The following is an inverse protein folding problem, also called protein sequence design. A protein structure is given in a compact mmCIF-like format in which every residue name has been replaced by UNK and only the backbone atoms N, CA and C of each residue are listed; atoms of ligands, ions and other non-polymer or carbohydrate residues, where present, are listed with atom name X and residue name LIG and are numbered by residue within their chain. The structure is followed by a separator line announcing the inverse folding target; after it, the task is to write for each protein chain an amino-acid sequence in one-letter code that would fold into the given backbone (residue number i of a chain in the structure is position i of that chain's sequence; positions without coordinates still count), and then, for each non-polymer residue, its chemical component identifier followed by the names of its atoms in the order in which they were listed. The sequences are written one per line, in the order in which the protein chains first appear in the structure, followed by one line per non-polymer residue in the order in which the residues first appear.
data_IF_375048668262
#
_entry.id   IF_375048668262
#
_cell.length_a   1.000
_cell.length_b   1.000
_cell.length_c   1.000
_cell.angle_alpha   90.00
_cell.angle_beta   90.00
_cell.angle_gamma   90.00
#
_symmetry.space_group_name_H-M   'P 1'
#
loop_
_entity.id
_entity.type
_entity.pdbx_description
1 polymer ?
#
# COMPACT_ATOMS: atom_id res chain seq x y z
N UNK A 1 18.30 7.21 12.34
CA UNK A 1 17.31 6.85 11.99
C UNK A 1 16.18 6.31 12.20
N UNK A 2 15.19 6.61 11.59
CA UNK A 2 13.53 6.81 12.17
C UNK A 2 13.01 5.14 12.17
N UNK A 3 13.57 4.52 11.74
CA UNK A 3 13.22 3.03 11.99
C UNK A 3 13.51 2.33 13.69
N UNK A 4 15.00 2.63 13.66
CA UNK A 4 15.41 2.49 14.93
C UNK A 4 15.04 3.64 16.25
N UNK A 5 14.48 4.23 16.24
CA UNK A 5 13.02 4.93 17.16
C UNK A 5 12.05 4.31 17.25
N UNK A 6 12.18 3.99 15.67
CA UNK A 6 10.40 3.06 16.36
C UNK A 6 10.12 1.72 16.84
N UNK A 7 11.74 1.42 17.15
CA UNK A 7 11.77 -0.07 18.11
C UNK A 7 11.98 -1.16 16.74
N UNK A 8 12.08 -0.82 15.64
CA UNK A 8 12.85 -1.40 14.87
C UNK A 8 14.22 -2.26 14.72
N UNK A 9 14.79 -3.59 14.86
CA UNK A 9 15.65 -3.89 14.83
C UNK A 9 16.70 -3.36 13.55
N UNK A 10 17.50 -2.55 13.45
CA UNK A 10 18.42 -2.50 12.59
C UNK A 10 18.79 -3.87 11.32
N UNK A 11 18.96 -3.60 9.74
CA UNK A 11 19.22 -4.68 9.06
C UNK A 11 18.63 -4.56 7.70
N UNK A 12 17.95 -5.55 7.34
CA UNK A 12 18.25 -5.54 5.67
C UNK A 12 16.43 -5.32 5.31
N UNK A 13 15.80 -3.69 5.77
CA UNK A 13 14.73 -3.60 5.33
C UNK A 13 14.32 -3.89 3.88
N UNK A 14 13.10 -3.75 3.73
CA UNK A 14 12.89 -3.66 1.89
C UNK A 14 11.75 -2.70 2.17
N UNK A 15 11.69 -1.80 1.60
CA UNK A 15 10.68 -0.47 1.05
C UNK A 15 10.29 -1.12 -0.04
N UNK A 16 8.50 -1.02 -0.28
CA UNK A 16 8.19 -1.26 -1.37
C UNK A 16 7.10 -0.55 -1.68
N UNK A 17 7.42 0.21 -2.85
CA UNK A 17 6.15 1.77 -3.04
C UNK A 17 5.71 1.45 -4.53
N UNK A 18 4.67 1.79 -4.49
CA UNK A 18 3.94 1.59 -5.82
C UNK A 18 2.85 3.09 -5.68
N UNK A 19 2.61 3.83 -7.08
CA UNK A 19 2.02 4.91 -7.45
C UNK A 19 0.75 4.38 -8.78
N UNK A 20 0.24 5.12 -8.48
CA UNK A 20 -0.73 5.39 -10.23
C UNK A 20 -0.19 6.23 -10.69
N UNK A 21 -0.16 6.03 -11.79
CA UNK A 21 0.64 7.80 -12.97
C UNK A 21 -0.77 7.80 -13.86
N UNK A 22 -0.19 8.94 -14.38
CA UNK A 22 -0.93 9.76 -15.42
C UNK A 22 -1.15 9.02 -16.32
N UNK A 23 -0.44 8.03 -16.55
CA UNK A 23 -0.51 7.03 -18.24
C UNK A 23 -0.88 5.69 -17.69
N UNK A 24 -0.92 5.16 -16.13
CA UNK A 24 -1.72 3.95 -15.36
C UNK A 24 -2.43 4.29 -14.69
N UNK A 25 -3.12 5.18 -14.57
CA UNK A 25 -4.40 5.25 -13.33
C UNK A 25 -5.05 4.30 -12.89
N UNK A 26 -5.29 4.55 -11.41
CA UNK A 26 -6.57 3.68 -10.69
C UNK A 26 -7.90 3.98 -11.74
N UNK A 27 -8.70 3.35 -12.40
CA UNK A 27 -9.84 3.81 -13.56
C UNK A 27 -10.85 4.43 -12.26
N UNK A 28 -11.53 5.10 -12.79
CA UNK A 28 -13.41 5.33 -12.68
C UNK A 28 -13.91 4.50 -12.18
N UNK A 29 -14.75 4.16 -11.63
CA UNK A 29 -15.84 3.08 -10.66
C UNK A 29 -15.28 1.55 -10.81
N UNK A 30 -14.20 1.35 -10.65
CA UNK A 30 -13.47 0.16 -10.55
C UNK A 30 -13.04 -0.31 -8.95
N UNK A 31 -13.27 -1.84 -9.59
CA UNK A 31 -13.34 -1.95 -7.53
C UNK A 31 -12.30 -3.17 -8.16
N UNK A 32 -11.33 -3.15 -6.83
CA UNK A 32 -10.40 -3.91 -6.78
C UNK A 32 -9.04 -4.39 -7.58
N UNK A 33 -8.78 -2.38 -8.05
CA UNK A 33 -7.37 -2.60 -8.74
C UNK A 33 -6.66 -2.94 -8.01
N UNK A 34 -5.63 -3.93 -8.61
CA UNK A 34 -3.59 -3.98 -7.65
C UNK A 34 -3.24 -3.03 -7.80
N UNK A 35 -2.98 -2.08 -6.72
CA UNK A 35 -1.82 -1.31 -7.15
C UNK A 35 -0.72 -1.73 -6.56
N UNK A 36 -0.70 -2.76 -5.67
CA UNK A 36 0.49 -3.13 -5.51
C UNK A 36 0.29 -5.15 -5.45
N UNK A 37 1.05 -5.46 -6.09
CA UNK A 37 0.96 -7.16 -6.18
C UNK A 37 2.48 -7.26 -5.61
N UNK A 38 2.99 -8.22 -4.50
CA UNK A 38 4.27 -7.79 -4.28
C UNK A 38 3.98 -9.55 -3.77
N UNK A 39 5.11 -10.36 -4.23
CA UNK A 39 5.68 -11.76 -3.95
C UNK A 39 6.76 -11.98 -3.35
N UNK A 40 7.00 -12.35 -2.43
CA UNK A 40 8.20 -12.50 -1.68
C UNK A 40 9.08 -13.95 -2.60
N UNK A 41 10.31 -13.16 -2.43
CA UNK A 41 11.19 -14.18 -3.19
C UNK A 41 11.23 -15.79 -3.12
N UNK A 42 11.26 -16.38 -4.08
CA UNK A 42 11.18 -17.83 -3.04
C UNK A 42 12.72 -18.42 -2.55
N UNK A 43 13.73 -17.74 -2.80
CA UNK A 43 15.02 -18.04 -2.30
C UNK A 43 15.37 -17.48 -1.15
N UNK A 44 14.09 -16.99 -0.33
CA UNK A 44 13.91 -16.17 1.08
C UNK A 44 12.75 -17.03 1.85
N UNK A 45 13.20 -17.64 3.07
CA UNK A 45 12.28 -18.18 3.97
C UNK A 45 11.05 -17.51 4.25
N UNK A 46 11.01 -16.18 4.92
CA UNK A 46 10.27 -15.57 5.11
C UNK A 46 9.87 -14.09 4.85
N UNK A 47 9.42 -13.07 5.10
CA UNK A 47 9.16 -11.79 4.98
C UNK A 47 8.50 -11.31 6.00
N UNK A 48 9.17 -10.51 6.70
CA UNK A 48 8.25 -10.14 8.14
C UNK A 48 7.53 -8.55 7.43
N UNK A 49 6.46 -8.19 7.55
CA UNK A 49 6.21 -7.11 6.95
C UNK A 49 5.31 -6.29 8.74
N UNK A 50 6.46 -5.14 8.75
CA UNK A 50 6.33 -4.47 9.79
C UNK A 50 5.43 -3.34 9.81
N UNK A 51 4.86 -2.53 8.32
CA UNK A 51 4.08 -1.44 8.18
C UNK A 51 3.58 -1.64 6.75
N UNK A 52 2.74 -0.84 7.04
CA UNK A 52 1.81 -0.21 5.59
C UNK A 52 1.58 1.40 5.43
N UNK A 53 1.28 1.96 4.64
CA UNK A 53 1.33 3.43 4.32
C UNK A 53 0.57 3.62 2.76
N UNK A 54 -0.79 4.17 2.66
CA UNK A 54 -1.67 4.80 1.69
C UNK A 54 -1.70 6.10 1.70
N UNK A 55 -2.01 6.90 0.47
CA UNK A 55 -2.56 8.07 0.43
C UNK A 55 -3.91 8.01 0.35
N UNK A 56 -4.52 8.75 1.13
CA UNK A 56 -6.22 9.17 1.27
C UNK A 56 -6.78 9.79 -0.02
N UNK A 57 -7.36 8.78 -0.32
CA UNK A 57 -8.55 9.33 -1.47
C UNK A 57 -10.19 9.16 -0.92
N UNK A 58 -10.99 10.46 -1.49
CA UNK A 58 -12.37 9.90 -1.25
C UNK A 58 -13.38 9.17 -2.08
N UNK A 59 -13.70 8.85 -1.71
CA UNK A 59 -14.78 7.87 -1.97
C UNK A 59 -13.87 6.57 -2.49
N UNK A 60 -13.19 5.67 -1.64
CA UNK A 60 -12.10 5.01 -2.14
C UNK A 60 -12.01 3.60 -1.02
N UNK A 61 -11.55 2.88 -1.23
CA UNK A 61 -11.78 1.49 -0.24
C UNK A 61 -10.20 0.27 -0.65
N UNK A 62 -9.37 0.26 0.44
CA UNK A 62 -8.30 -0.23 0.63
C UNK A 62 -8.15 -1.13 1.32
N UNK A 63 -8.18 -2.55 0.68
CA UNK A 63 -7.82 -3.99 0.71
C UNK A 63 -6.69 -4.64 0.62
N UNK A 64 -6.26 -4.68 1.99
CA UNK A 64 -5.05 -5.29 1.99
C UNK A 64 -5.08 -6.86 2.00
N UNK A 65 -4.21 -7.71 1.96
CA UNK A 65 -4.39 -9.13 1.73
C UNK A 65 -2.83 -9.53 2.05
N UNK A 66 -2.96 -10.27 2.84
CA UNK A 66 -1.71 -11.56 2.95
C UNK A 66 -1.77 -12.95 2.83
N UNK A 67 -0.78 -13.31 2.12
CA UNK A 67 -0.43 -14.59 1.73
C UNK A 67 -2.48 -15.06 1.50
N UNK A 68 -3.30 -14.41 0.51
CA UNK A 68 -4.45 -14.16 0.70
C UNK A 68 -5.43 -13.79 1.58
N UNK A 69 -5.28 -13.61 3.07
CA UNK A 69 -6.08 -13.21 3.84
C UNK A 69 -6.24 -12.05 4.17
N UNK A 70 -7.59 -11.22 4.27
CA UNK A 70 -7.80 -10.12 4.04
C UNK A 70 -7.46 -9.42 5.60
N UNK A 71 -6.60 -8.10 5.41
CA UNK A 71 -6.25 -7.49 7.12
C UNK A 71 -7.48 -7.06 7.23
N UNK A 72 -7.95 -7.21 9.10
CA UNK A 72 -8.74 -5.92 8.92
C UNK A 72 -8.85 -4.45 9.42
N UNK A 73 -7.56 -3.68 9.17
CA UNK A 73 -7.74 -2.98 8.31
C UNK A 73 -7.77 -2.28 7.42
N UNK A 74 -7.91 -3.21 6.72
CA UNK A 74 -8.78 -2.31 5.57
C UNK A 74 -10.11 -1.94 5.37
N UNK A 75 -10.16 -0.80 4.63
CA UNK A 75 -11.44 0.08 5.12
C UNK A 75 -11.12 1.35 3.71
N UNK A 76 -12.38 2.12 4.22
CA UNK A 76 -12.67 3.22 4.11
C UNK A 76 -11.72 4.47 3.98
N UNK A 77 -11.31 4.28 4.98
CA UNK A 77 -9.73 5.20 5.65
C UNK A 77 -8.42 4.49 5.62
N UNK A 78 -7.30 5.65 5.19
CA UNK A 78 -6.37 4.98 5.21
C UNK A 78 -5.61 4.60 6.76
N UNK A 79 -4.51 3.40 6.64
CA UNK A 79 -3.59 3.44 7.55
C UNK A 79 -2.78 3.74 7.35
N UNK A 80 -1.83 4.44 8.10
CA UNK A 80 -0.59 5.28 7.89
C UNK A 80 -0.41 6.72 6.46
N UNK A 81 0.35 6.26 6.21
CA UNK A 81 1.03 7.38 5.09
C UNK A 81 1.92 6.50 4.10
N UNK A 82 2.22 7.16 3.11
CA UNK A 82 3.84 6.21 2.65
C UNK A 82 5.01 7.18 3.12
N UNK A 83 5.08 7.95 3.80
CA UNK A 83 5.68 9.00 4.64
C UNK A 83 5.85 8.42 5.65
N UNK A 84 4.74 8.07 6.46
CA UNK A 84 4.26 8.09 7.50
C UNK A 84 3.81 6.71 7.92
N UNK A 85 4.47 5.57 7.43
CA UNK A 85 3.46 4.18 7.47
C UNK A 85 3.02 3.51 9.11
N UNK A 86 1.95 2.85 9.10
CA UNK A 86 1.41 2.39 9.88
C UNK A 86 2.27 1.29 10.47
N UNK A 87 2.85 0.93 11.59
CA UNK A 87 3.71 -0.19 12.34
C UNK A 87 2.75 -1.01 13.29
N UNK A 88 2.87 -1.99 12.53
CA UNK A 88 1.88 -3.59 13.18
C UNK A 88 2.70 -3.42 14.87
N UNK A 89 1.95 -3.76 15.93
CA UNK A 89 2.48 -3.94 16.93
C UNK A 89 3.35 -5.37 17.02
N UNK A 90 3.18 -6.66 16.34
CA UNK A 90 3.78 -7.62 16.30
C UNK A 90 4.07 -7.83 14.72
N UNK A 91 5.34 -7.88 13.86
CA UNK A 91 5.29 -8.13 12.54
C UNK A 91 4.62 -9.57 12.17
N UNK A 92 3.74 -9.51 10.66
CA UNK A 92 3.02 -9.99 10.05
C UNK A 92 4.14 -11.38 9.16
N UNK A 93 4.07 -12.40 8.90
CA UNK A 93 4.80 -13.82 8.75
C UNK A 93 4.02 -13.79 7.45
N UNK A 94 4.61 -13.42 6.32
CA UNK A 94 4.43 -13.31 4.55
C UNK A 94 5.40 -14.56 4.24
N UNK A 95 4.50 -15.38 3.64
CA UNK A 95 5.03 -16.60 3.21
C UNK A 95 4.96 -16.56 1.44
N UNK A 96 3.94 -15.76 1.09
CA UNK A 96 3.63 -15.65 -0.34
C UNK A 96 3.80 -14.08 -0.83
N UNK A 97 2.59 -13.45 -0.48
CA UNK A 97 1.71 -12.56 -1.23
C UNK A 97 1.34 -11.50 -0.15
N UNK A 98 1.41 -10.05 -0.85
CA UNK A 98 0.79 -8.63 -0.07
C UNK A 98 0.13 -8.05 -1.45
N UNK A 99 -0.85 -7.92 -1.49
CA UNK A 99 -1.35 -7.53 -2.32
C UNK A 99 -1.94 -6.00 -1.70
N UNK A 100 -2.37 -4.68 -2.32
CA UNK A 100 -3.41 -3.93 -2.07
C UNK A 100 -4.01 -3.56 -3.25
N UNK A 101 -5.65 -3.86 -2.87
CA UNK A 101 -6.47 -3.45 -4.14
C UNK A 101 -7.27 -2.07 -3.44
N UNK A 102 -7.58 -1.14 -4.67
CA UNK A 102 -7.94 0.20 -4.58
C UNK A 102 -9.42 -0.13 -5.13
N UNK A 103 -10.23 0.38 -4.43
CA UNK A 103 -11.83 0.32 -5.05
C UNK A 103 -11.88 2.12 -5.40
N UNK A 104 -11.93 2.35 -6.25
CA UNK A 104 -12.28 3.92 -6.97
C UNK A 104 -13.62 4.00 -7.17
N UNK A 105 -14.79 4.62 -6.66
CA UNK A 105 -15.81 4.89 -6.72
C UNK A 105 -16.33 6.41 -7.14
N UNK A 106 -14.81 7.04 -7.05
CA UNK A 106 -15.01 8.46 -8.09
C UNK A 106 -15.48 8.00 -9.58
N UNK A 107 -16.23 9.37 -10.04
CA UNK A 107 -16.11 9.21 -11.77
C UNK A 107 -15.06 9.51 -12.55
N UNK A 108 -14.36 9.52 -12.12
CA UNK A 108 -12.84 9.77 -12.72
C UNK A 108 -11.83 9.38 -12.59
N UNK A 109 -11.02 8.62 -13.16
CA UNK A 109 -9.54 8.35 -12.92
C UNK A 109 -8.54 9.12 -12.31
N UNK A 110 -7.60 8.39 -11.24
CA UNK A 110 -6.74 9.18 -10.71
C UNK A 110 -5.31 8.76 -10.66
N UNK A 111 -3.90 9.48 -10.89
CA UNK A 111 -4.31 10.71 -11.74
C UNK A 111 -4.84 11.30 -12.56
N UNK A 112 -5.05 12.63 -13.03
CA UNK A 112 -5.17 12.58 -14.86
C UNK A 112 -5.01 13.96 -15.13
N UNK A 113 -5.08 14.41 -15.92
CA UNK A 113 -4.43 15.72 -16.45
C UNK A 113 -5.92 16.43 -16.93
N UNK A 114 -6.21 17.51 -16.09
CA UNK A 114 -7.53 18.36 -15.68
C UNK A 114 -7.19 19.68 -14.87
N UNK A 115 -6.81 21.01 -15.83
CA UNK A 115 -6.47 22.19 -15.20
C UNK A 115 -7.83 22.55 -14.20
N UNK A 116 -8.94 22.47 -14.65
CA UNK A 116 -10.18 22.34 -14.00
C UNK A 116 -10.09 21.41 -12.54
N UNK A 117 -9.81 20.90 -11.98
CA UNK A 117 -9.78 19.91 -11.29
C UNK A 117 -8.34 19.84 -9.96
N UNK A 118 -8.61 20.35 -9.40
CA UNK A 118 -7.30 20.70 -8.36
C UNK A 118 -6.85 19.41 -7.39
N UNK A 119 -7.68 18.46 -7.35
CA UNK A 119 -7.20 17.44 -6.84
C UNK A 119 -6.67 15.86 -8.31
N UNK A 120 -6.73 16.87 -9.49
CA UNK A 120 -6.80 15.73 -10.72
C UNK A 120 -5.30 14.68 -10.78
N UNK A 121 -4.30 16.02 -10.43
CA UNK A 121 -3.25 14.98 -10.63
C UNK A 121 -2.77 13.80 -8.61
N UNK A 122 -3.58 14.13 -8.08
CA UNK A 122 -3.12 12.75 -6.55
C UNK A 122 -3.20 11.68 -7.24
N UNK A 123 -2.19 11.15 -7.15
CA UNK A 123 -2.15 9.24 -7.36
C UNK A 123 -2.43 8.45 -5.89
N UNK A 124 -2.78 7.36 -6.28
CA UNK A 124 -2.89 6.60 -5.38
C UNK A 124 -1.57 5.58 -4.97
N UNK A 125 -1.14 5.85 -3.80
CA UNK A 125 0.38 5.60 -3.72
C UNK A 125 0.38 4.18 -2.26
N UNK A 126 0.92 3.51 -1.99
CA UNK A 126 1.16 3.19 -1.10
C UNK A 126 2.67 2.24 -0.40
N UNK A 127 2.78 2.28 0.23
CA UNK A 127 4.51 1.78 0.92
C UNK A 127 3.88 0.28 1.99
N UNK A 128 5.02 -0.59 1.71
CA UNK A 128 5.09 -1.40 2.97
C UNK A 128 6.64 -1.64 3.23
N UNK A 129 6.71 -1.83 4.35
CA UNK A 129 8.14 -2.05 5.24
C UNK A 129 8.51 -3.22 5.68
N UNK A 130 9.18 -4.23 5.13
CA UNK A 130 9.29 -5.54 6.37
C UNK A 130 11.12 -5.71 6.20
N UNK A 131 11.06 -6.78 6.41
CA UNK A 131 12.47 -7.58 6.26
C UNK A 131 12.15 -8.97 6.37
N UNK A 132 13.70 -9.65 5.18
CA UNK A 132 13.51 -11.10 5.22
C UNK A 132 14.14 -11.42 6.37
N UNK A 133 13.48 -12.95 7.19
CA UNK A 133 13.86 -13.61 8.50
C UNK A 133 15.06 -14.79 8.04
#
# INVERSE_FOLDING_TARGET
MTLNTLGIPPGNFVYERRASTISDPVPNNTSGYMLLYWDKPKNRDHFLLYGIGTDQHLNSYYEWTVDGVVLPISGEARVGAPEDPYMFPEPIYVSGTVILKITNNNAVAYPRTDPSDPDAEYSYECLIVGRFS
#
